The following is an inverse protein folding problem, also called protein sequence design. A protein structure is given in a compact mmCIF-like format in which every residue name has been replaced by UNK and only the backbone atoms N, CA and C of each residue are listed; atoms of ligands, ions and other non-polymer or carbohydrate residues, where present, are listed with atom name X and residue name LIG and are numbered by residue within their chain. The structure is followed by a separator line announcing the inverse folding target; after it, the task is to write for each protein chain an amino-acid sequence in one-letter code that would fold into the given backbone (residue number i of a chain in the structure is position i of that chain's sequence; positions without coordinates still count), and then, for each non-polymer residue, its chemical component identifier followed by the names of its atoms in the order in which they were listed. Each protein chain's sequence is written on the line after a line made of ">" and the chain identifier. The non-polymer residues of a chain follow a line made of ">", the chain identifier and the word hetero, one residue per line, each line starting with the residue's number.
data_IF_228636791442
#
_entry.id   IF_228636791442
#
_cell.length_a   1.000
_cell.length_b   1.000
_cell.length_c   1.000
_cell.angle_alpha   90.00
_cell.angle_beta   90.00
_cell.angle_gamma   90.00
#
_symmetry.space_group_name_H-M   'P 1'
#
loop_
_entity.id
_entity.type
_entity.pdbx_description
1 polymer ?
#
# COMPACT_ATOMS: atom_id res chain seq x y z
N UNK A 1 -6.61 18.95 -5.15
CA UNK A 1 -5.70 17.76 -5.01
C UNK A 1 -5.80 16.96 -6.13
N UNK A 2 -4.67 16.04 -6.50
CA UNK A 2 -4.83 14.92 -7.93
C UNK A 2 -5.93 14.39 -7.90
N UNK A 3 -6.35 14.34 -9.25
CA UNK A 3 -7.11 13.83 -9.96
C UNK A 3 -7.64 12.54 -10.02
N UNK A 4 -6.65 11.61 -9.52
CA UNK A 4 -6.00 10.64 -9.60
C UNK A 4 -5.41 9.96 -8.69
N UNK A 5 -5.90 9.27 -7.45
CA UNK A 5 -5.02 8.75 -6.59
C UNK A 5 -4.94 7.31 -6.24
N UNK A 6 -4.33 6.31 -6.20
CA UNK A 6 -4.05 5.15 -5.96
C UNK A 6 -2.79 4.75 -4.86
N UNK A 7 -3.01 3.60 -4.42
CA UNK A 7 -2.01 3.23 -3.18
C UNK A 7 -1.94 1.58 -3.66
N UNK A 8 -0.39 1.25 -3.58
CA UNK A 8 -0.28 -0.28 -3.75
C UNK A 8 0.60 -0.61 -3.16
N UNK A 9 1.12 -1.32 -3.22
CA UNK A 9 2.66 -2.04 -2.66
C UNK A 9 3.52 -3.00 -3.60
N UNK A 10 4.74 -3.25 -3.35
CA UNK A 10 5.78 -3.91 -4.33
C UNK A 10 5.34 -5.74 -3.81
N UNK A 11 4.56 -6.29 -2.79
CA UNK A 11 4.08 -7.07 -2.75
C UNK A 11 2.93 -7.87 -3.12
N UNK A 12 2.49 -7.00 -4.06
CA UNK A 12 1.91 -7.44 -5.06
C UNK A 12 1.50 -6.71 -6.62
N UNK A 13 2.55 -7.40 -7.20
CA UNK A 13 3.43 -6.81 -8.77
C UNK A 13 2.23 -6.41 -9.78
N UNK A 14 1.29 -7.10 -9.83
CA UNK A 14 0.20 -7.55 -10.84
C UNK A 14 -0.78 -6.64 -9.86
N UNK A 15 -1.37 -6.19 -9.23
CA UNK A 15 -2.38 -4.65 -9.16
C UNK A 15 -0.89 -3.49 -9.17
N UNK A 16 -0.20 -3.54 -8.53
CA UNK A 16 0.54 -2.19 -8.62
C UNK A 16 0.96 -1.96 -10.58
N UNK A 17 1.17 -3.17 -11.47
CA UNK A 17 1.11 -2.55 -12.46
C UNK A 17 -0.26 -2.58 -13.26
N UNK A 18 -1.19 -2.67 -12.54
CA UNK A 18 -2.38 -2.66 -13.04
C UNK A 18 -3.01 -1.09 -12.72
N UNK A 19 -2.48 -0.54 -11.59
CA UNK A 19 -2.79 1.07 -11.19
C UNK A 19 -1.94 1.98 -11.77
N UNK A 20 -0.72 1.32 -11.91
CA UNK A 20 0.26 2.39 -12.69
C UNK A 20 -0.27 2.86 -13.78
N UNK A 21 -0.96 1.36 -14.96
CA UNK A 21 -1.54 1.70 -16.12
C UNK A 21 -2.58 2.47 -16.41
N UNK A 22 -3.58 2.39 -15.71
CA UNK A 22 -4.88 3.02 -15.61
C UNK A 22 -4.26 4.76 -15.27
N UNK A 23 -3.53 5.17 -14.14
CA UNK A 23 -2.74 6.40 -13.74
C UNK A 23 -2.13 6.60 -15.18
N UNK A 24 -1.77 6.14 -15.55
CA UNK A 24 -0.50 6.37 -16.46
C UNK A 24 -1.57 7.02 -18.10
N UNK A 25 -2.68 6.25 -18.32
CA UNK A 25 -3.69 6.75 -18.76
C UNK A 25 -4.49 7.64 -18.50
N UNK A 26 -4.79 8.17 -17.44
CA UNK A 26 -5.14 9.43 -16.85
C UNK A 26 -4.83 11.07 -17.40
N UNK A 27 -5.69 11.50 -17.74
CA UNK A 27 -5.61 12.81 -18.42
C UNK A 27 -5.86 13.94 -17.19
N UNK A 28 -4.50 14.01 -16.15
CA UNK A 28 -4.11 15.26 -15.14
C UNK A 28 -3.40 14.23 -14.24
N UNK A 29 -3.27 15.16 -13.31
CA UNK A 29 -2.38 14.85 -12.30
C UNK A 29 -2.51 13.26 -11.86
N UNK A 30 -1.90 12.28 -11.83
CA UNK A 30 -1.86 11.10 -11.06
C UNK A 30 -0.84 11.08 -9.91
N UNK A 31 -1.84 10.85 -8.49
CA UNK A 31 -0.56 10.82 -7.42
C UNK A 31 -0.77 8.87 -7.34
N UNK A 32 0.37 8.30 -6.51
CA UNK A 32 0.83 7.21 -6.63
C UNK A 32 1.27 7.19 -5.38
N UNK A 33 0.85 6.72 -4.34
CA UNK A 33 1.68 5.97 -2.74
C UNK A 33 2.08 4.74 -2.83
N UNK A 34 2.86 4.00 -2.93
CA UNK A 34 3.60 2.63 -3.08
C UNK A 34 4.56 2.41 -1.57
N UNK A 35 3.94 1.13 -0.94
CA UNK A 35 4.58 0.67 -0.32
C UNK A 35 5.23 -0.24 -0.21
N UNK A 36 6.65 -0.19 0.20
CA UNK A 36 7.96 -0.73 -0.42
C UNK A 36 8.41 -0.65 1.30
N UNK A 37 9.47 -2.16 0.79
CA UNK A 37 10.09 -2.63 2.19
C UNK A 37 11.37 -2.11 2.00
N UNK A 38 12.17 -1.57 3.01
CA UNK A 38 13.30 -1.58 3.28
C UNK A 38 13.41 -2.29 4.75
N UNK A 39 14.32 -3.47 4.44
CA UNK A 39 14.50 -4.46 5.65
C UNK A 39 16.08 -4.09 6.61
N UNK A 40 16.63 -3.40 5.98
CA UNK A 40 17.75 -2.70 6.76
C UNK A 40 17.39 -1.67 7.57
N UNK A 41 16.76 -0.52 7.38
CA UNK A 41 16.51 0.61 8.52
C UNK A 41 15.46 0.71 9.00
N UNK A 42 14.08 0.01 8.46
CA UNK A 42 12.77 -0.14 9.16
C UNK A 42 12.77 -1.84 9.40
N UNK A 43 13.36 -2.88 8.91
CA UNK A 43 13.35 -3.95 9.20
C UNK A 43 14.15 -4.38 10.45
N UNK A 44 14.98 -3.78 10.30
CA UNK A 44 16.41 -4.50 11.69
C UNK A 44 16.03 -3.57 12.84
N UNK A 45 15.87 -1.87 12.43
CA UNK A 45 15.65 -0.78 13.92
C UNK A 45 14.49 -1.16 14.60
N UNK A 46 13.58 -2.21 14.07
CA UNK A 46 12.28 -2.47 14.53
C UNK A 46 11.80 -3.96 14.77
N UNK A 47 13.27 -4.42 15.18
CA UNK A 47 13.19 -5.88 15.70
C UNK A 47 12.52 -6.83 15.05
N UNK A 48 12.27 -6.84 13.33
CA UNK A 48 12.18 -7.88 12.33
C UNK A 48 13.21 -7.98 12.05
N UNK A 49 14.29 -9.30 12.69
CA UNK A 49 15.16 -9.81 12.68
C UNK A 49 15.29 -10.47 10.65
N UNK A 50 14.32 -10.66 10.23
CA UNK A 50 13.99 -11.59 9.19
C UNK A 50 13.68 -10.20 7.94
N UNK A 51 14.64 -10.73 6.63
CA UNK A 51 13.32 -9.78 5.78
C UNK A 51 11.91 -9.96 5.80
N UNK A 52 11.68 -11.27 5.66
CA UNK A 52 10.37 -11.67 5.53
C UNK A 52 9.03 -10.85 6.93
N UNK A 53 9.61 -11.15 7.76
CA UNK A 53 9.13 -10.82 9.06
C UNK A 53 9.03 -9.36 8.17
N UNK A 54 9.70 -7.94 7.97
CA UNK A 54 8.80 -7.10 7.53
C UNK A 54 8.24 -6.99 6.30
N UNK A 55 8.77 -7.90 5.32
CA UNK A 55 7.05 -8.09 4.23
C UNK A 55 6.08 -8.40 4.70
N UNK A 56 5.78 -9.34 5.72
CA UNK A 56 4.55 -10.28 6.45
C UNK A 56 4.17 -8.76 7.13
N UNK A 57 4.93 -8.12 7.93
CA UNK A 57 4.53 -6.65 8.78
C UNK A 57 3.72 -5.92 7.72
N UNK A 58 4.38 -5.37 6.86
CA UNK A 58 3.64 -4.60 5.59
C UNK A 58 2.73 -4.99 5.46
N UNK A 59 2.48 -6.15 4.79
CA UNK A 59 1.38 -7.33 4.33
C UNK A 59 -0.22 -7.09 5.25
N UNK A 60 0.47 -7.19 6.46
CA UNK A 60 -0.81 -6.91 7.70
C UNK A 60 -1.14 -5.87 7.93
N UNK A 61 -0.66 -4.40 7.44
CA UNK A 61 -0.95 -3.07 7.50
C UNK A 61 -1.79 -2.81 5.60
N UNK A 62 -2.15 -3.59 5.34
CA UNK A 62 -2.63 -3.11 3.80
C UNK A 62 -3.88 -4.08 3.66
N UNK A 63 -4.93 -3.50 3.43
CA UNK A 63 -6.08 -3.50 2.83
C UNK A 63 -6.89 -3.28 1.85
N UNK A 64 -8.01 -4.08 1.13
CA UNK A 64 -8.55 -3.69 0.34
C UNK A 64 -9.45 -2.31 0.57
N UNK A 65 -9.42 -1.33 -0.53
CA UNK A 65 -10.80 -0.14 -0.28
C UNK A 65 -12.00 -0.26 -0.01
N UNK A 66 -12.99 -1.75 -0.37
CA UNK A 66 -13.92 -2.15 0.43
C UNK A 66 -13.60 -2.41 1.85
N UNK A 67 -12.38 -3.92 2.49
CA UNK A 67 -12.66 -3.54 3.74
C UNK A 67 -12.55 -3.06 4.33
N UNK A 68 -11.35 -1.62 3.96
CA UNK A 68 -11.12 -0.55 5.14
C UNK A 68 -12.30 0.12 5.40
N UNK A 69 -13.41 -0.07 4.37
CA UNK A 69 -14.66 0.58 4.34
C UNK A 69 -15.44 0.48 5.07
N UNK A 70 -15.49 -0.99 5.45
CA UNK A 70 -16.45 -1.60 6.24
C UNK A 70 -15.89 -2.07 7.76
N UNK A 71 -14.55 -1.51 7.68
CA UNK A 71 -14.24 -1.46 9.10
C UNK A 71 -14.73 -0.17 10.00
N UNK A 72 -14.77 -0.31 11.46
CA UNK A 72 -14.72 0.61 12.41
C UNK A 72 -13.60 1.82 12.58
N UNK A 73 -13.70 2.62 12.86
CA UNK A 73 -12.63 3.67 12.97
C UNK A 73 -11.14 3.13 13.92
N UNK A 74 -11.67 2.35 15.13
CA UNK A 74 -10.78 1.75 15.63
C UNK A 74 -9.93 0.60 14.78
N UNK A 75 -10.69 -0.10 14.11
CA UNK A 75 -10.29 -1.12 13.46
C UNK A 75 -9.40 -0.63 11.79
N UNK A 76 -9.52 0.20 11.84
CA UNK A 76 -8.53 1.76 10.86
C UNK A 76 -7.35 1.93 11.33
N UNK A 77 -7.02 1.78 12.30
CA UNK A 77 -5.67 1.96 13.08
C UNK A 77 -4.66 1.49 11.95
N UNK A 78 -3.63 2.13 11.97
CA UNK A 78 -2.68 1.07 11.41
C UNK A 78 -2.99 0.88 9.34
N UNK A 79 -3.70 0.60 9.47
CA UNK A 79 -4.46 0.23 8.16
C UNK A 79 -4.23 0.92 6.99
N UNK A 80 -4.27 0.72 5.68
CA UNK A 80 -3.84 1.76 4.61
C UNK A 80 -4.87 0.82 3.33
N UNK A 81 -5.86 1.82 3.08
CA UNK A 81 -6.54 1.06 1.86
C UNK A 81 -5.80 1.20 0.57
N UNK A 82 -5.94 -0.18 -0.45
CA UNK A 82 -5.30 -0.45 -1.93
C UNK A 82 -6.09 -0.20 -2.52
N UNK A 83 -5.33 -0.12 -4.06
CA UNK A 83 -6.50 -0.07 -5.22
C UNK A 83 -6.42 1.68 -5.53
N UNK A 84 -7.28 2.02 -5.85
CA UNK A 84 -7.80 3.30 -6.47
C UNK A 84 -8.52 4.27 -5.56
N UNK A 85 -8.26 5.30 -4.85
CA UNK A 85 -9.21 5.50 -3.93
C UNK A 85 -9.61 6.91 -4.34
#
# INVERSE_FOLDING_TARGET
>A
GASFVARESVLDPQKLEKVLKEGFSHKGFSFFDVHSNCHINLGRKNKMGEASQMLKWMESRLVSKRQFEAMSPEERVDKFPTGVL
#
